data_IF_339027429639
#
_entry.id   IF_339027429639
#
_cell.length_a   1.000
_cell.length_b   1.000
_cell.length_c   1.000
_cell.angle_alpha   90.00
_cell.angle_beta   90.00
_cell.angle_gamma   90.00
#
_symmetry.space_group_name_H-M   'P 1'
#
loop_
_entity.id
_entity.type
_entity.pdbx_description
1 polymer ?
#
# COMPACT_ATOMS: atom_id res chain seq x y z
N UNK A 1 -3.12 -9.30 -8.01
CA UNK A 1 -4.65 -8.24 -7.56
C UNK A 1 -4.32 -8.22 -6.18
N UNK A 2 -4.14 -7.20 -4.99
CA UNK A 2 -4.10 -6.66 -4.04
C UNK A 2 -5.44 -6.45 -3.58
N UNK A 3 -5.88 -6.80 -2.24
CA UNK A 3 -6.85 -6.34 -1.47
C UNK A 3 -6.65 -5.22 -0.52
N UNK A 4 -7.32 -3.59 -0.50
CA UNK A 4 -6.64 -2.69 0.45
C UNK A 4 -8.16 -2.85 1.08
N UNK A 5 -7.96 -2.48 2.38
CA UNK A 5 -9.35 -2.56 3.88
C UNK A 5 -8.14 -0.82 4.25
N UNK A 6 -9.50 -0.16 4.41
CA UNK A 6 -8.96 1.14 5.13
C UNK A 6 -9.26 1.37 6.60
N UNK A 7 -8.12 1.80 7.15
CA UNK A 7 -8.81 2.00 8.75
C UNK A 7 -8.17 2.98 9.17
N UNK A 8 -8.86 3.40 9.92
CA UNK A 8 -8.64 5.07 10.82
C UNK A 8 -7.73 5.89 10.63
N UNK A 9 -5.99 5.00 10.82
CA UNK A 9 -4.71 5.71 10.65
C UNK A 9 -3.69 4.85 9.10
N UNK A 10 -4.15 3.87 8.70
CA UNK A 10 -3.26 3.10 7.67
C UNK A 10 -4.77 2.51 6.79
N UNK A 11 -3.91 1.96 5.73
CA UNK A 11 -4.54 1.03 4.78
C UNK A 11 -3.75 -0.35 4.95
N UNK A 12 -4.76 -1.58 5.07
CA UNK A 12 -3.85 -3.19 5.15
C UNK A 12 -3.90 -3.62 3.59
N UNK A 13 -2.72 -3.51 3.16
CA UNK A 13 -2.41 -4.50 1.43
C UNK A 13 -2.09 -5.81 1.87
N UNK A 14 -2.76 -6.34 1.52
CA UNK A 14 -2.56 -7.97 1.02
C UNK A 14 -3.27 -8.87 -0.44
N UNK A 15 -2.11 -9.63 -0.25
CA UNK A 15 -1.83 -10.43 -1.29
C UNK A 15 -3.04 -11.99 -1.44
N UNK A 16 -2.59 -12.53 -2.95
CA UNK A 16 -3.45 -13.78 -2.40
C UNK A 16 -3.12 -14.75 -2.06
N UNK A 17 -1.86 -14.87 -1.47
CA UNK A 17 -1.29 -15.64 -0.73
C UNK A 17 -1.88 -15.39 0.31
N UNK A 18 -2.38 -14.26 1.41
CA UNK A 18 -2.84 -14.15 2.67
C UNK A 18 -1.54 -13.16 3.39
N UNK A 19 -0.38 -12.82 2.30
CA UNK A 19 0.23 -11.96 3.15
C UNK A 19 -0.19 -10.73 3.20
N UNK A 20 0.24 -9.88 4.23
CA UNK A 20 0.02 -8.47 4.13
C UNK A 20 1.10 -7.75 5.11
N UNK A 21 0.79 -6.39 4.37
CA UNK A 21 1.50 -5.46 5.48
C UNK A 21 0.92 -3.94 5.50
N UNK A 22 1.42 -3.01 6.26
CA UNK A 22 0.36 -1.82 6.74
C UNK A 22 1.27 -0.63 5.89
N UNK A 23 -0.03 -0.18 5.28
CA UNK A 23 0.67 1.24 4.40
C UNK A 23 0.36 2.40 5.11
N UNK A 24 1.08 2.64 5.96
CA UNK A 24 0.79 4.01 6.45
C UNK A 24 0.61 5.55 5.56
N UNK A 25 0.62 6.46 6.45
CA UNK A 25 0.04 8.00 5.43
C UNK A 25 -0.71 8.86 6.31
N UNK A 26 -1.03 9.59 5.38
CA UNK A 26 -2.21 10.51 5.96
C UNK A 26 -3.48 10.64 4.87
N UNK A 27 -4.41 10.87 5.54
CA UNK A 27 -5.64 11.10 5.48
C UNK A 27 -5.91 12.45 4.84
N UNK A 28 -6.23 12.49 3.53
CA UNK A 28 -6.69 13.67 2.91
C UNK A 28 -7.86 13.71 2.27
N UNK A 29 -8.37 14.94 2.18
CA UNK A 29 -9.61 15.38 1.31
C UNK A 29 -9.48 14.36 -0.35
N UNK A 30 -10.59 13.53 0.09
CA UNK A 30 -10.72 13.05 -1.59
C UNK A 30 -9.47 11.71 -1.81
N UNK A 31 -8.83 11.35 -0.88
CA UNK A 31 -7.62 10.54 -0.91
C UNK A 31 -6.85 9.81 0.34
N UNK A 32 -5.83 9.26 -0.30
CA UNK A 32 -4.69 8.89 1.53
C UNK A 32 -3.24 8.73 0.58
N UNK A 33 -2.72 9.83 1.59
CA UNK A 33 -1.52 10.19 0.78
C UNK A 33 -0.35 9.16 1.60
N UNK A 34 -0.02 7.80 0.84
CA UNK A 34 0.58 6.73 1.34
C UNK A 34 1.91 7.14 1.49
N UNK A 35 2.62 6.25 2.77
CA UNK A 35 4.46 6.58 2.75
C UNK A 35 5.06 4.77 2.50
N UNK A 36 5.69 5.26 0.92
CA UNK A 36 6.02 4.55 0.25
C UNK A 36 7.18 3.70 1.13
N UNK A 37 7.49 4.25 2.13
CA UNK A 37 8.98 3.66 2.64
C UNK A 37 8.32 2.49 3.45
N UNK A 38 6.80 2.53 3.62
CA UNK A 38 5.96 1.57 4.14
C UNK A 38 5.76 0.08 3.83
N UNK A 39 6.49 -0.08 2.36
CA UNK A 39 6.19 -1.30 1.88
C UNK A 39 7.73 -2.31 2.06
N UNK A 40 7.84 -2.84 2.94
CA UNK A 40 9.08 -3.33 3.34
C UNK A 40 8.61 -4.79 3.84
N UNK A 41 7.81 -5.39 4.22
CA UNK A 41 8.14 -6.83 4.40
C UNK A 41 6.43 -7.11 4.10
N UNK A 42 6.07 -8.69 3.78
CA UNK A 42 5.27 -9.38 3.92
C UNK A 42 5.21 -9.55 5.69
N UNK A 43 4.02 -9.59 6.52
CA UNK A 43 3.43 -10.44 7.05
C UNK A 43 2.40 -11.44 7.11
N UNK A 44 2.81 -12.55 7.24
CA UNK A 44 2.44 -13.79 7.56
C UNK A 44 2.11 -14.56 8.74
N UNK A 45 1.30 -15.17 9.36
CA UNK A 45 1.13 -15.89 10.80
C UNK A 45 2.83 -15.96 11.66
N UNK A 46 3.36 -16.96 10.68
CA UNK A 46 5.05 -17.33 11.65
C UNK A 46 5.76 -16.63 11.10
N UNK A 47 5.93 -16.19 9.58
CA UNK A 47 6.59 -15.36 8.73
C UNK A 47 6.73 -14.24 7.86
N UNK A 48 8.07 -13.52 8.10
CA UNK A 48 8.15 -12.50 7.57
C UNK A 48 9.12 -12.45 6.38
N UNK A 49 9.13 -11.76 5.34
CA UNK A 49 9.22 -11.97 4.06
C UNK A 49 9.50 -10.32 3.69
N UNK A 50 10.88 -10.08 3.07
CA UNK A 50 10.82 -8.94 2.48
C UNK A 50 10.71 -8.41 1.63
N UNK A 51 10.42 -7.60 1.06
CA UNK A 51 9.81 -7.08 -0.13
C UNK A 51 10.61 -6.81 -1.50
N UNK A 52 10.86 -7.48 -2.57
CA UNK A 52 11.82 -6.85 -3.33
C UNK A 52 11.65 -5.15 -4.39
N UNK A 53 12.40 -4.25 -4.18
CA UNK A 53 12.09 -3.36 -5.23
C UNK A 53 11.16 -3.00 -6.35
N UNK A 54 11.61 -4.40 -7.04
CA UNK A 54 10.42 -4.56 -8.29
C UNK A 54 9.59 -5.03 -7.86
N UNK A 55 9.28 -5.73 -6.57
CA UNK A 55 7.49 -6.03 -6.57
C UNK A 55 6.90 -4.41 -5.34
N UNK A 56 7.89 -4.18 -5.12
CA UNK A 56 7.44 -2.61 -4.81
C UNK A 56 6.86 -1.63 -5.60
N UNK A 57 7.44 -2.06 -6.56
CA UNK A 57 7.35 -0.96 -7.34
C UNK A 57 5.96 -1.56 -8.26
N UNK A 58 5.33 -2.65 -8.27
CA UNK A 58 4.56 -3.25 -9.09
C UNK A 58 2.94 -2.93 -7.87
N UNK A 59 3.58 -3.25 -7.10
CA UNK A 59 2.28 -2.82 -5.58
C UNK A 59 2.11 -1.21 -5.95
N UNK A 60 2.76 -0.28 -5.96
CA UNK A 60 2.68 0.67 -5.79
C UNK A 60 1.67 1.52 -7.31
N UNK A 61 2.01 0.83 -8.65
CA UNK A 61 1.61 1.03 -9.52
C UNK A 61 -0.29 0.11 -9.76
N UNK A 62 -0.34 -0.85 -9.12
CA UNK A 62 -1.12 -1.50 -9.15
C UNK A 62 -2.05 -0.98 -8.48
N UNK A 63 -1.77 -0.27 -7.28
CA UNK A 63 -2.66 0.44 -6.18
C UNK A 63 -3.11 2.05 -6.74
N UNK A 64 -2.16 2.42 -7.12
CA UNK A 64 -2.55 3.84 -8.26
C UNK A 64 -3.25 3.39 -8.85
N UNK A 65 -3.59 2.51 -10.41
CA UNK A 65 -4.59 1.48 -11.01
C UNK A 65 -5.74 1.81 -10.43
N UNK A 66 -5.92 0.89 -9.64
CA UNK A 66 -7.23 0.55 -8.44
C UNK A 66 -8.10 1.44 -8.44
N UNK A 67 -7.00 2.82 -8.04
CA UNK A 67 -7.63 4.06 -7.60
C UNK A 67 -8.03 4.97 -8.43
N UNK A 68 -7.78 5.45 -9.75
CA UNK A 68 -7.65 6.01 -10.63
C UNK A 68 -9.32 6.61 -11.43
N UNK A 69 -10.10 5.48 -11.16
CA UNK A 69 -11.24 5.52 -11.83
C UNK A 69 -11.91 5.74 -10.06
N UNK A 70 -11.47 5.88 -9.17
CA UNK A 70 -12.30 5.68 -7.87
C UNK A 70 -12.67 7.65 -7.69
N UNK A 71 -13.29 7.91 -6.63
CA UNK A 71 -13.41 9.08 -6.14
C UNK A 71 -12.77 9.83 -4.47
N UNK A 72 -11.73 8.13 -4.64
CA UNK A 72 -11.09 8.40 -3.24
C UNK A 72 -9.74 7.68 -3.63
N UNK A 73 -8.37 8.62 -3.89
CA UNK A 73 -7.53 8.65 -4.57
C UNK A 73 -6.49 7.69 -3.50
N UNK A 74 -5.64 6.34 -3.80
CA UNK A 74 -4.47 6.31 -2.84
C UNK A 74 -3.33 6.77 -3.35
N UNK A 75 -2.22 7.80 -3.73
CA UNK A 75 -1.36 8.43 -4.09
C UNK A 75 -0.01 8.31 -3.11
N UNK A 76 1.28 7.38 -3.78
CA UNK A 76 2.17 7.83 -2.90
C UNK A 76 3.10 9.21 -2.76
N UNK A 77 3.57 9.40 -1.38
CA UNK A 77 4.31 10.83 -1.29
C UNK A 77 5.92 10.65 -2.47
N UNK A 78 6.13 12.03 -2.63
CA UNK A 78 7.54 11.51 -3.36
C UNK A 78 8.11 11.58 -2.29
N UNK A 79 9.62 10.78 -2.69
CA UNK A 79 10.46 10.94 -1.53
C UNK A 79 11.44 12.41 -1.89
N UNK A 80 11.29 12.96 -0.48
CA UNK A 80 11.61 14.26 -0.22
C UNK A 80 13.04 14.24 -0.82
N UNK A 81 13.08 15.32 -1.72
CA UNK A 81 14.25 15.66 -1.87
C UNK A 81 15.57 16.56 -1.14
#
# INVERSE_FOLDING_TARGET
MYILTGHNNHITVENQSGQHFQLNGELVRGGFIADPTSIQNWHKADEITPISQAEKDEIMTQIMQQTIHNSFKILFAEPGI
#
